data_IF_296363005755
#
_entry.id   IF_296363005755
#
_cell.length_a   1.000
_cell.length_b   1.000
_cell.length_c   1.000
_cell.angle_alpha   90.00
_cell.angle_beta   90.00
_cell.angle_gamma   90.00
#
_symmetry.space_group_name_H-M   'P 1'
#
loop_
_entity.id
_entity.type
_entity.pdbx_description
1 polymer ?
#
# COMPACT_ATOMS: atom_id res chain seq x y z
N UNK A 1 -32.71 4.53 47.78
CA UNK A 1 -32.65 4.79 46.89
C UNK A 1 -31.27 5.48 46.88
N UNK A 2 -30.89 4.27 45.74
CA UNK A 2 -30.03 3.52 45.60
C UNK A 2 -28.85 4.70 44.64
N UNK A 3 -27.65 4.71 44.76
CA UNK A 3 -26.79 6.24 44.85
C UNK A 3 -26.60 5.90 43.18
N UNK A 4 -27.04 6.17 41.92
CA UNK A 4 -26.99 6.79 40.92
C UNK A 4 -25.97 7.35 40.57
N UNK A 5 -25.53 8.29 41.18
CA UNK A 5 -24.28 8.94 41.43
C UNK A 5 -22.87 8.35 41.48
N UNK A 6 -22.55 7.10 41.65
CA UNK A 6 -21.37 6.51 41.84
C UNK A 6 -21.45 5.80 40.21
N UNK A 7 -21.98 5.33 39.36
CA UNK A 7 -22.12 4.61 38.23
C UNK A 7 -21.72 5.75 37.28
N UNK A 8 -21.95 6.77 37.37
CA UNK A 8 -21.62 7.75 36.11
C UNK A 8 -20.28 8.12 36.37
N UNK A 9 -19.87 8.38 36.94
CA UNK A 9 -18.06 8.39 37.52
C UNK A 9 -16.86 7.82 36.96
N UNK A 10 -17.47 6.45 37.36
CA UNK A 10 -16.80 5.23 36.89
C UNK A 10 -16.41 5.36 35.23
N UNK A 11 -17.56 5.71 34.61
CA UNK A 11 -17.77 5.52 33.48
C UNK A 11 -17.13 6.66 32.75
N UNK A 12 -17.44 7.71 32.99
CA UNK A 12 -16.62 8.80 32.25
C UNK A 12 -15.15 8.74 32.48
N UNK A 13 -14.86 8.12 33.36
CA UNK A 13 -12.80 7.95 33.87
C UNK A 13 -12.90 6.70 33.00
N UNK A 14 -13.42 5.64 32.93
CA UNK A 14 -12.97 4.44 31.96
C UNK A 14 -12.90 4.74 30.77
N UNK A 15 -14.03 5.13 30.39
CA UNK A 15 -14.26 5.58 28.64
C UNK A 15 -13.44 6.99 28.42
N UNK A 16 -13.13 7.69 29.57
CA UNK A 16 -12.30 8.98 29.15
C UNK A 16 -10.99 8.46 29.07
N UNK A 17 -10.46 7.40 30.40
CA UNK A 17 -9.04 7.01 30.21
C UNK A 17 -8.67 6.27 28.77
N UNK A 18 -9.64 5.19 28.30
CA UNK A 18 -9.69 3.93 26.86
C UNK A 18 -9.44 5.04 25.84
N UNK A 19 -10.56 6.11 25.91
CA UNK A 19 -10.49 7.09 24.78
C UNK A 19 -9.11 7.59 24.29
N UNK A 20 -8.34 8.62 25.71
CA UNK A 20 -7.26 8.72 25.94
C UNK A 20 -5.88 8.23 25.73
N UNK A 21 -5.95 6.77 26.55
CA UNK A 21 -4.92 5.70 25.78
C UNK A 21 -4.83 5.48 25.17
N UNK A 22 -6.00 5.10 23.68
CA UNK A 22 -5.88 4.68 22.70
C UNK A 22 -5.22 6.05 21.37
N UNK A 23 -5.89 7.21 21.85
CA UNK A 23 -4.99 8.45 20.97
C UNK A 23 -3.88 8.37 21.21
N UNK A 24 -3.55 9.02 22.31
CA UNK A 24 -1.98 9.05 22.94
C UNK A 24 -0.75 7.94 22.38
N UNK A 25 -1.79 6.40 22.43
CA UNK A 25 -0.88 5.25 21.86
C UNK A 25 -0.69 5.45 20.35
N UNK A 26 -1.82 6.45 19.31
CA UNK A 26 -1.11 6.12 18.25
C UNK A 26 -0.71 7.10 17.88
N UNK A 27 -0.52 8.16 18.50
CA UNK A 27 0.19 9.47 18.12
C UNK A 27 1.82 9.48 18.78
N UNK A 28 1.88 8.74 19.98
CA UNK A 28 3.43 8.32 20.35
C UNK A 28 4.06 7.03 19.66
N UNK A 29 3.23 6.17 18.61
CA UNK A 29 3.98 5.35 17.94
C UNK A 29 4.56 5.80 16.21
N UNK A 30 3.73 7.02 16.10
CA UNK A 30 4.00 7.78 14.79
C UNK A 30 5.50 8.77 15.21
N UNK A 31 5.98 8.83 16.42
CA UNK A 31 6.59 9.76 17.06
C UNK A 31 8.27 8.71 17.33
N UNK A 32 7.67 8.06 17.53
CA UNK A 32 8.86 6.29 17.63
C UNK A 32 10.33 6.39 16.52
N UNK A 33 10.56 6.36 17.06
CA UNK A 33 12.24 5.88 16.40
C UNK A 33 12.44 4.44 16.02
N UNK A 34 11.49 4.02 16.44
CA UNK A 34 11.24 2.58 16.06
C UNK A 34 9.49 2.34 15.38
N UNK A 35 9.65 3.24 14.68
CA UNK A 35 8.38 2.72 13.25
C UNK A 35 8.82 2.15 12.01
N UNK A 36 7.57 1.21 12.02
CA UNK A 36 8.29 0.32 10.83
C UNK A 36 6.83 0.27 9.51
N UNK A 37 6.38 1.32 9.51
CA UNK A 37 5.40 1.41 8.69
C UNK A 37 5.84 2.31 7.48
N UNK A 38 5.10 2.71 6.71
CA UNK A 38 4.87 3.89 5.70
C UNK A 38 5.78 5.18 5.84
N UNK A 39 6.91 5.66 4.97
CA UNK A 39 6.98 7.00 5.26
C UNK A 39 6.98 7.90 4.29
N UNK A 40 6.78 8.98 4.45
CA UNK A 40 6.11 10.26 3.94
C UNK A 40 7.97 10.53 3.02
N UNK A 41 6.88 12.04 2.85
CA UNK A 41 8.01 12.71 1.96
C UNK A 41 9.15 13.39 2.56
N UNK A 42 8.92 13.64 3.83
CA UNK A 42 9.52 14.51 4.61
C UNK A 42 10.41 14.11 5.46
N UNK A 43 10.23 12.57 5.39
CA UNK A 43 10.19 11.40 6.28
C UNK A 43 9.62 11.22 7.56
N UNK A 44 8.44 11.44 7.43
CA UNK A 44 7.75 11.18 8.71
C UNK A 44 7.00 10.29 8.73
N UNK A 45 6.40 9.27 9.95
CA UNK A 45 5.43 8.12 9.80
C UNK A 45 3.73 8.80 9.22
N UNK A 46 3.56 7.85 8.01
CA UNK A 46 2.10 8.05 8.18
C UNK A 46 1.28 6.95 7.79
N UNK A 47 0.12 6.80 8.22
CA UNK A 47 -0.62 5.80 7.89
C UNK A 47 -0.85 4.86 6.49
N UNK A 48 -0.70 5.97 5.69
CA UNK A 48 -0.87 5.16 4.32
C UNK A 48 -0.44 6.43 3.08
N UNK A 49 0.23 6.14 2.00
CA UNK A 49 0.06 6.77 1.35
C UNK A 49 -0.03 6.12 -0.23
N UNK A 50 -0.56 6.63 -1.29
CA UNK A 50 -0.55 6.39 -2.64
C UNK A 50 -0.15 7.34 -3.61
N UNK A 51 0.37 6.84 -4.29
CA UNK A 51 1.27 7.83 -5.52
C UNK A 51 0.71 7.42 -6.72
N UNK A 52 1.09 7.95 -7.74
CA UNK A 52 1.09 8.10 -8.91
C UNK A 52 2.30 8.18 -9.76
N UNK A 53 3.03 7.79 -10.27
CA UNK A 53 4.38 7.96 -11.37
C UNK A 53 3.94 8.58 -12.26
N UNK A 54 4.41 9.37 -13.10
CA UNK A 54 3.49 9.75 -14.00
C UNK A 54 4.45 9.28 -15.37
N UNK A 55 3.62 9.40 -16.22
CA UNK A 55 4.42 8.91 -17.86
C UNK A 55 5.74 9.68 -18.10
N UNK A 56 6.55 8.85 -19.36
CA UNK A 56 7.52 9.38 -19.72
C UNK A 56 7.19 10.37 -20.27
N UNK A 57 7.37 11.90 -20.52
CA UNK A 57 7.21 13.27 -21.30
C UNK A 57 9.08 13.38 -21.99
N UNK A 58 8.79 12.89 -22.97
CA UNK A 58 10.23 13.69 -23.80
C UNK A 58 10.32 15.10 -24.03
N UNK A 59 9.33 15.88 -24.29
CA UNK A 59 9.41 17.22 -24.27
C UNK A 59 9.23 18.02 -23.43
N UNK A 60 9.12 17.11 -21.88
CA UNK A 60 9.09 18.34 -20.85
C UNK A 60 9.92 19.06 -20.74
N UNK A 61 10.27 20.16 -19.97
CA UNK A 61 10.90 20.96 -19.33
C UNK A 61 11.72 20.31 -17.97
N UNK A 62 10.94 19.68 -17.45
CA UNK A 62 11.35 18.81 -16.10
C UNK A 62 12.04 17.78 -16.81
N UNK A 63 13.45 17.43 -15.75
CA UNK A 63 14.37 15.89 -16.34
C UNK A 63 13.21 15.18 -15.60
N UNK A 64 13.14 15.37 -14.32
CA UNK A 64 11.97 13.86 -14.02
C UNK A 64 10.73 13.24 -14.51
N UNK A 65 10.33 14.45 -15.28
CA UNK A 65 9.73 13.61 -16.30
C UNK A 65 10.16 13.40 -17.75
N UNK A 66 10.96 13.61 -18.40
CA UNK A 66 11.83 13.61 -19.15
C UNK A 66 12.37 11.83 -19.24
N UNK A 67 12.68 11.55 -18.05
CA UNK A 67 13.26 10.61 -17.75
C UNK A 67 12.31 9.65 -16.77
N UNK A 68 11.00 9.79 -17.06
CA UNK A 68 9.77 8.90 -16.75
C UNK A 68 9.77 8.26 -14.99
N UNK A 69 10.48 9.07 -14.30
CA UNK A 69 10.75 9.08 -13.02
C UNK A 69 9.91 9.72 -11.87
N UNK A 70 8.88 11.19 -12.42
CA UNK A 70 8.59 11.87 -11.89
C UNK A 70 7.18 11.32 -11.33
N UNK A 71 7.10 11.13 -9.97
CA UNK A 71 5.78 10.93 -9.29
C UNK A 71 4.85 12.21 -8.34
N UNK A 72 3.61 11.84 -8.52
CA UNK A 72 2.61 12.55 -7.34
C UNK A 72 2.06 11.93 -6.41
N UNK A 73 2.05 12.60 -4.95
CA UNK A 73 1.24 11.29 -4.04
C UNK A 73 0.36 12.19 -3.18
N UNK A 74 -0.44 11.18 -2.90
CA UNK A 74 -1.22 11.44 -1.60
C UNK A 74 -0.92 10.77 -0.25
N UNK A 75 -1.21 11.74 1.02
CA UNK A 75 -0.59 11.32 2.54
C UNK A 75 -2.62 11.41 3.04
N UNK A 76 -2.62 11.00 4.12
CA UNK A 76 -3.70 11.50 4.85
C UNK A 76 -3.39 13.28 5.22
N UNK A 77 -2.76 13.88 5.66
CA UNK A 77 -2.27 14.80 5.53
C UNK A 77 -2.45 16.10 4.52
N UNK A 78 -2.36 15.61 3.11
CA UNK A 78 -2.41 16.10 2.17
C UNK A 78 -3.91 15.63 1.64
N UNK A 79 -4.38 14.79 1.60
CA UNK A 79 -6.02 14.62 1.52
C UNK A 79 -6.76 15.00 2.43
N UNK A 80 -6.88 15.81 4.23
CA UNK A 80 -7.63 16.23 4.59
C UNK A 80 -8.41 17.49 4.00
N UNK A 81 -7.26 18.04 2.75
CA UNK A 81 -8.06 19.48 2.67
C UNK A 81 -8.72 18.65 0.96
N UNK A 82 -9.28 17.68 1.39
CA UNK A 82 -10.59 17.56 0.29
C UNK A 82 -11.88 18.12 0.56
N UNK A 83 -12.35 18.88 1.07
CA UNK A 83 -13.73 19.07 2.16
C UNK A 83 -14.22 20.57 1.10
N UNK A 84 -13.33 20.78 -0.12
CA UNK A 84 -14.25 22.12 -0.35
C UNK A 84 -14.05 22.03 -2.19
N UNK A 85 -14.28 20.93 -2.84
CA UNK A 85 -15.00 20.63 -4.02
C UNK A 85 -13.99 21.50 -5.31
N UNK A 86 -12.53 21.49 -5.05
CA UNK A 86 -12.11 22.50 -6.55
C UNK A 86 -11.79 20.70 -7.38
N UNK A 87 -11.89 21.37 -8.78
CA UNK A 87 -11.19 20.78 -10.24
C UNK A 87 -10.07 20.88 -10.26
N UNK A 88 -9.67 19.73 -10.37
CA UNK A 88 -7.86 19.33 -10.33
C UNK A 88 -7.07 19.79 -11.87
N UNK A 89 -6.13 20.66 -11.98
CA UNK A 89 -5.07 21.04 -12.89
C UNK A 89 -4.09 20.36 -11.87
N UNK A 90 -3.44 18.73 -12.65
CA UNK A 90 -1.84 18.42 -11.69
C UNK A 90 -0.67 19.11 -11.83
N UNK A 91 -0.85 19.86 -13.01
CA UNK A 91 0.18 20.32 -13.90
C UNK A 91 0.70 21.78 -13.55
N UNK A 92 -0.54 22.54 -12.02
CA UNK A 92 0.32 23.79 -11.86
C UNK A 92 0.72 23.75 -10.41
N UNK A 93 2.23 23.88 -10.49
CA UNK A 93 2.89 23.98 -9.24
C UNK A 93 2.56 24.53 -7.94
N UNK A 94 1.47 25.49 -8.53
CA UNK A 94 0.55 26.60 -7.56
C UNK A 94 -0.61 26.77 -7.62
N UNK A 95 -1.55 25.55 -7.43
CA UNK A 95 -2.97 25.66 -7.84
C UNK A 95 -3.30 24.26 -6.72
N UNK A 96 -3.56 25.07 -5.41
CA UNK A 96 -4.13 24.53 -4.39
C UNK A 96 -5.48 23.99 -4.68
N UNK A 97 -5.68 23.56 -5.65
CA UNK A 97 -6.98 22.78 -6.27
C UNK A 97 -6.67 21.12 -6.10
N UNK A 98 -5.76 20.72 -6.11
CA UNK A 98 -5.06 19.82 -6.38
C UNK A 98 -4.59 19.40 -4.91
N UNK A 99 -4.99 18.26 -3.96
CA UNK A 99 -3.85 17.81 -3.26
C UNK A 99 -3.25 16.78 -3.45
N UNK A 100 -2.76 16.76 -4.95
CA UNK A 100 -1.66 15.55 -5.27
C UNK A 100 -0.06 16.68 -5.47
N UNK A 101 0.90 16.31 -4.16
CA UNK A 101 1.82 16.80 -3.96
C UNK A 101 2.72 16.39 -5.48
N UNK A 102 3.52 16.92 -5.86
CA UNK A 102 4.39 16.58 -6.86
C UNK A 102 5.50 16.51 -5.96
N UNK A 103 6.80 15.38 -6.12
CA UNK A 103 7.60 14.84 -5.39
C UNK A 103 8.91 15.85 -5.65
N UNK A 104 9.39 16.20 -5.11
CA UNK A 104 11.07 16.98 -5.77
C UNK A 104 12.48 15.53 -5.38
N UNK A 105 11.65 14.40 -5.05
CA UNK A 105 12.82 13.23 -5.43
C UNK A 105 12.35 12.73 -6.81
N UNK A 106 12.98 11.56 -7.39
CA UNK A 106 12.75 10.72 -8.46
C UNK A 106 12.20 10.02 -7.97
N UNK A 107 11.63 8.89 -7.92
CA UNK A 107 10.75 7.78 -7.51
C UNK A 107 12.18 6.53 -7.61
N UNK A 108 12.77 6.67 -8.03
CA UNK A 108 14.24 5.66 -8.06
C UNK A 108 15.29 6.04 -6.54
N UNK A 109 15.09 7.36 -6.09
CA UNK A 109 15.43 8.02 -5.42
C UNK A 109 15.37 6.89 -3.59
N UNK A 110 16.77 6.57 -3.08
CA UNK A 110 16.22 6.40 -1.84
C UNK A 110 15.23 7.29 -0.65
N UNK A 111 15.86 8.46 -1.17
CA UNK A 111 14.93 9.51 -0.26
C UNK A 111 13.10 9.71 -0.91
N UNK A 112 13.25 9.12 -1.89
CA UNK A 112 11.77 8.77 -2.51
C UNK A 112 10.86 8.62 -1.09
N UNK A 113 9.68 8.54 -1.74
CA UNK A 113 8.61 8.01 -0.37
C UNK A 113 9.00 5.77 -0.24
N UNK A 114 8.48 5.26 -1.44
CA UNK A 114 9.20 3.82 -1.54
C UNK A 114 10.44 3.65 -1.15
N UNK A 115 11.60 4.42 -1.20
CA UNK A 115 13.28 3.85 -0.82
C UNK A 115 13.04 4.43 0.89
N UNK A 116 12.49 5.46 1.18
CA UNK A 116 12.38 5.53 2.88
C UNK A 116 11.81 4.77 3.52
N UNK A 117 10.49 4.26 3.10
CA UNK A 117 9.85 2.87 3.58
C UNK A 117 10.42 1.55 3.26
N UNK A 118 11.14 1.52 2.41
CA UNK A 118 12.42 0.12 2.25
C UNK A 118 13.22 0.40 2.63
N UNK A 119 14.14 1.26 3.12
CA UNK A 119 15.22 2.06 3.56
C UNK A 119 15.80 0.55 4.31
N UNK A 120 15.19 0.60 5.52
CA UNK A 120 15.64 -0.23 6.38
C UNK A 120 15.83 -1.87 6.22
N UNK A 121 14.62 -1.94 5.07
CA UNK A 121 14.99 -3.65 4.51
C UNK A 121 16.05 -3.75 3.77
N UNK A 122 16.55 -2.71 2.99
CA UNK A 122 17.76 -2.57 2.19
C UNK A 122 19.06 -2.73 3.15
N UNK A 123 19.04 -1.79 4.40
CA UNK A 123 20.57 -1.90 5.19
C UNK A 123 20.30 -1.74 6.18
N UNK A 124 19.60 -2.60 7.22
CA UNK A 124 19.68 -3.02 7.97
C UNK A 124 19.47 -4.58 8.10
N UNK A 125 20.56 -5.20 8.47
CA UNK A 125 20.80 -6.46 8.17
C UNK A 125 19.57 -7.18 9.25
N UNK A 126 20.13 -6.48 10.93
CA UNK A 126 19.10 -7.14 11.87
C UNK A 126 17.80 -7.17 12.09
N UNK A 127 17.14 -5.60 11.13
CA UNK A 127 16.15 -5.89 10.94
C UNK A 127 15.48 -6.54 9.82
N UNK A 128 16.04 -7.31 9.01
CA UNK A 128 15.67 -7.75 7.47
C UNK A 128 16.24 -9.29 8.47
N UNK A 129 16.80 -9.73 9.14
CA UNK A 129 16.52 -10.85 9.71
C UNK A 129 15.42 -11.37 10.66
N UNK A 130 15.19 -10.48 11.37
CA UNK A 130 14.16 -10.27 12.18
C UNK A 130 13.01 -9.57 11.58
N UNK A 131 12.61 -9.41 11.00
CA UNK A 131 11.61 -9.00 10.03
C UNK A 131 11.01 -10.57 8.97
N UNK A 132 9.18 -10.71 9.35
CA UNK A 132 8.87 -11.29 7.82
C UNK A 132 8.50 -10.35 6.89
N UNK A 133 8.94 -11.20 5.75
CA UNK A 133 8.89 -10.36 4.57
C UNK A 133 8.52 -11.48 3.37
N UNK A 134 7.66 -10.34 2.25
CA UNK A 134 7.06 -11.22 1.30
C UNK A 134 7.33 -10.25 -0.23
N UNK A 135 8.71 -10.10 -0.68
CA UNK A 135 8.01 -9.53 -2.59
C UNK A 135 7.58 -10.65 -3.30
N UNK A 136 6.34 -9.85 -3.99
CA UNK A 136 5.74 -10.83 -5.22
C UNK A 136 5.28 -9.98 -6.43
N UNK A 137 5.79 -10.26 -7.44
CA UNK A 137 5.62 -9.89 -8.42
C UNK A 137 5.42 -10.81 -9.46
N UNK A 138 4.74 -10.88 -10.28
CA UNK A 138 4.62 -11.82 -11.87
C UNK A 138 5.58 -11.82 -12.74
N UNK A 139 5.94 -10.27 -12.86
CA UNK A 139 7.48 -10.18 -13.05
C UNK A 139 8.95 -9.84 -12.46
N UNK A 140 9.15 -10.62 -11.96
CA UNK A 140 10.11 -9.83 -10.64
C UNK A 140 11.07 -9.88 -11.35
N UNK A 141 12.15 -8.64 -10.64
CA UNK A 141 13.02 -8.55 -11.30
C UNK A 141 15.01 -9.59 -11.47
N UNK A 142 15.20 -9.56 -12.15
CA UNK A 142 16.31 -10.90 -12.73
C UNK A 142 15.73 -12.21 -13.25
N UNK A 143 14.22 -12.07 -12.97
CA UNK A 143 13.77 -13.31 -13.04
C UNK A 143 13.09 -13.47 -14.87
N UNK A 144 12.12 -14.76 -14.95
CA UNK A 144 11.68 -14.97 -16.07
C UNK A 144 10.00 -14.05 -15.49
N UNK A 145 9.15 -13.81 -16.66
CA UNK A 145 7.64 -13.62 -16.65
C UNK A 145 7.39 -14.91 -16.29
N UNK A 146 6.40 -14.91 -15.03
CA UNK A 146 5.20 -16.17 -14.47
C UNK A 146 3.90 -15.49 -15.44
N UNK A 147 3.77 -16.93 -15.75
CA UNK A 147 2.45 -16.86 -16.82
C UNK A 147 1.14 -17.49 -15.86
N UNK A 148 1.27 -18.62 -14.90
CA UNK A 148 0.45 -18.85 -14.32
C UNK A 148 0.35 -18.62 -13.10
N UNK A 149 1.07 -17.45 -12.48
CA UNK A 149 0.55 -16.74 -11.27
C UNK A 149 -0.17 -15.51 -11.31
N UNK A 150 -1.00 -14.83 -10.07
CA UNK A 150 -1.33 -14.16 -10.59
C UNK A 150 -1.00 -12.81 -11.01
N UNK A 151 -1.64 -12.13 -11.86
CA UNK A 151 -1.16 -10.48 -12.24
C UNK A 151 -1.24 -9.54 -10.79
N UNK A 152 -0.12 -9.83 -9.92
CA UNK A 152 -0.18 -9.07 -8.82
C UNK A 152 1.48 -9.00 -8.04
N UNK A 153 1.51 -7.40 -7.77
CA UNK A 153 2.83 -6.99 -7.17
C UNK A 153 2.59 -6.29 -5.76
N UNK A 154 3.89 -6.40 -5.21
CA UNK A 154 3.98 -5.69 -4.19
C UNK A 154 4.47 -6.53 -2.81
N UNK A 155 4.97 -5.56 -1.55
CA UNK A 155 5.63 -5.58 -0.64
C UNK A 155 4.73 -5.90 0.50
N UNK A 156 4.83 -7.17 1.51
CA UNK A 156 4.28 -7.29 2.76
C UNK A 156 5.53 -7.51 3.17
N UNK A 157 5.71 -6.56 4.97
CA UNK A 157 6.99 -6.52 5.66
C UNK A 157 6.14 -6.50 6.96
N UNK A 158 6.39 -7.41 8.22
CA UNK A 158 5.72 -7.42 9.42
C UNK A 158 6.93 -7.57 10.45
N UNK A 159 6.96 -6.79 11.24
CA UNK A 159 7.53 -7.32 12.63
C UNK A 159 6.74 -7.57 13.67
N UNK A 160 7.99 -7.75 15.35
CA UNK A 160 6.66 -7.74 16.34
C UNK A 160 6.02 -6.42 16.40
N UNK A 161 6.30 -5.44 16.30
CA UNK A 161 6.03 -3.88 16.25
C UNK A 161 5.45 -3.23 15.09
N UNK A 162 4.82 -4.02 14.15
CA UNK A 162 4.18 -3.63 12.83
C UNK A 162 4.64 -3.66 11.76
N UNK A 163 4.45 -3.01 10.91
CA UNK A 163 4.61 -3.65 9.61
C UNK A 163 3.89 -2.28 8.59
N UNK A 164 4.28 -2.72 7.26
CA UNK A 164 3.50 -2.23 6.23
C UNK A 164 3.84 -2.99 4.75
N UNK A 165 2.10 -2.33 4.03
CA UNK A 165 2.04 -3.29 2.81
C UNK A 165 2.44 -2.31 1.67
N UNK A 166 2.99 -2.73 0.58
CA UNK A 166 3.17 -2.02 -0.20
C UNK A 166 2.74 -3.16 -1.83
N UNK A 167 1.48 -2.53 -2.31
CA UNK A 167 0.50 -2.79 -3.86
C UNK A 167 0.90 -1.49 -4.80
N UNK A 168 1.78 -2.55 -5.78
CA UNK A 168 2.02 -1.37 -6.78
C UNK A 168 1.48 -2.28 -8.36
N UNK A 169 2.16 -1.13 -9.78
CA UNK A 169 1.89 -2.17 -11.13
C UNK A 169 2.93 -2.54 -11.48
N UNK A 170 3.95 -1.74 -11.21
CA UNK A 170 5.40 -1.89 -11.46
C UNK A 170 6.23 -2.96 -11.79
N UNK A 171 6.32 -3.46 -13.50
CA UNK A 171 6.91 -5.28 -13.38
C UNK A 171 8.88 -4.19 -13.03
N UNK A 172 9.03 -5.47 -12.46
CA UNK A 172 10.75 -5.87 -12.16
C UNK A 172 10.95 -4.96 -10.68
N UNK A 173 9.91 -4.84 -9.83
CA UNK A 173 10.21 -3.45 -8.82
C UNK A 173 9.66 -4.39 -8.02
N UNK A 174 10.41 -4.48 -6.84
CA UNK A 174 11.69 -3.67 -6.11
C UNK A 174 12.97 -4.74 -6.31
N UNK A 175 14.42 -4.53 -6.41
CA UNK A 175 15.34 -5.58 -5.99
C UNK A 175 15.40 -5.98 -4.79
N UNK A 176 15.51 -7.54 -4.60
CA UNK A 176 15.51 -8.49 -3.49
C UNK A 176 15.75 -7.68 -2.47
N UNK A 177 16.02 -8.39 -1.22
CA UNK A 177 16.51 -7.18 -0.29
C UNK A 177 18.13 -7.00 -0.03
N UNK A 178 18.60 -8.11 -0.47
CA UNK A 178 20.12 -8.37 -0.07
C UNK A 178 20.97 -7.44 -1.69
N UNK A 179 20.27 -6.83 -2.55
CA UNK A 179 20.78 -5.96 -3.12
C UNK A 179 20.09 -4.23 -2.85
N UNK A 180 20.49 -3.21 -3.44
CA UNK A 180 20.33 -2.20 -3.35
C UNK A 180 18.84 -1.62 -3.79
N UNK A 181 18.17 -0.31 -2.80
CA UNK A 181 16.96 0.14 -3.98
C UNK A 181 17.14 0.46 -5.43
N UNK A 182 16.67 0.19 -6.13
CA UNK A 182 16.38 1.71 -7.52
C UNK A 182 14.70 0.60 -8.16
N UNK A 183 14.78 1.54 -8.89
CA UNK A 183 13.42 2.01 -9.53
C UNK A 183 13.52 1.13 -11.23
N UNK A 184 12.97 0.09 -11.58
CA UNK A 184 13.47 -0.60 -12.81
C UNK A 184 12.88 0.21 -14.29
N UNK A 185 13.70 0.50 -15.44
CA UNK A 185 13.22 1.09 -16.45
C UNK A 185 12.01 0.49 -16.83
N UNK A 186 11.82 -0.68 -16.90
CA UNK A 186 10.15 -0.94 -17.11
C UNK A 186 8.93 0.28 -16.78
N UNK A 187 9.49 0.53 -15.28
CA UNK A 187 8.25 1.47 -14.53
C UNK A 187 8.50 2.98 -15.35
N UNK A 188 9.22 3.23 -16.19
CA UNK A 188 9.64 4.52 -16.60
C UNK A 188 8.68 4.68 -17.48
N UNK A 189 8.39 3.80 -18.70
CA UNK A 189 7.38 4.27 -20.36
C UNK A 189 5.75 4.86 -19.39
N UNK A 190 5.38 4.04 -18.74
CA UNK A 190 3.90 4.46 -18.73
C UNK A 190 3.57 4.97 -16.75
N UNK A 191 2.72 5.17 -16.35
CA UNK A 191 1.62 5.48 -15.30
C UNK A 191 2.08 4.56 -14.57
N UNK A 192 2.19 4.65 -13.34
CA UNK A 192 2.15 3.39 -12.58
C UNK A 192 1.75 4.04 -10.78
N UNK A 193 0.79 2.96 -10.49
CA UNK A 193 0.25 3.12 -9.21
C UNK A 193 0.89 2.33 -8.12
N UNK A 194 0.89 2.96 -7.15
CA UNK A 194 1.88 2.60 -5.51
C UNK A 194 0.77 2.80 -4.55
N UNK A 195 0.48 1.85 -3.77
CA UNK A 195 -0.53 2.49 -2.40
C UNK A 195 0.42 1.39 -1.29
N UNK A 196 1.02 2.17 -0.16
CA UNK A 196 1.40 1.59 1.13
C UNK A 196 0.41 1.64 2.05
N UNK A 197 0.18 1.13 2.85
CA UNK A 197 -0.74 1.14 4.26
C UNK A 197 0.03 0.79 5.43
N UNK A 198 0.20 1.26 6.28
CA UNK A 198 0.90 0.85 7.59
C UNK A 198 -0.16 0.09 8.22
N UNK A 199 0.45 -1.15 9.03
CA UNK A 199 0.18 -2.12 9.37
C UNK A 199 0.35 -2.16 10.98
N UNK A 200 -0.41 -1.75 12.23
CA UNK A 200 -0.26 -1.47 13.42
C UNK A 200 0.46 -2.66 14.10
N UNK A 201 1.20 -2.88 15.10
CA UNK A 201 1.46 -3.68 15.77
C UNK A 201 0.22 -4.78 16.60
N UNK A 202 0.60 -5.70 16.47
CA UNK A 202 -0.99 -6.79 17.38
C UNK A 202 -1.88 -6.83 16.57
N UNK A 203 -1.79 -6.66 15.17
CA UNK A 203 -2.61 -6.75 13.97
C UNK A 203 -2.92 -8.27 13.50
N UNK A 204 -3.04 -9.00 14.29
CA UNK A 204 -2.74 -10.49 14.06
C UNK A 204 -3.94 -10.91 12.49
N UNK A 205 -5.21 -10.50 13.00
CA UNK A 205 -6.69 -10.46 11.98
C UNK A 205 -5.99 -9.71 10.32
N UNK A 206 -5.05 -8.52 10.86
CA UNK A 206 -4.79 -8.02 9.48
C UNK A 206 -3.72 -8.81 8.32
N UNK A 207 -3.05 -9.19 9.78
CA UNK A 207 -1.51 -10.32 8.73
C UNK A 207 -2.17 -11.59 8.38
N UNK A 208 -3.36 -12.11 8.87
CA UNK A 208 -4.48 -13.10 7.84
C UNK A 208 -4.71 -13.14 7.20
N UNK A 209 -5.64 -11.64 7.17
CA UNK A 209 -6.62 -11.37 5.83
C UNK A 209 -5.71 -11.05 4.71
N UNK A 210 -4.24 -10.33 4.73
CA UNK A 210 -3.59 -9.93 3.75
C UNK A 210 -2.74 -11.44 3.23
N UNK A 211 -2.47 -12.41 3.84
CA UNK A 211 -1.82 -13.72 3.85
C UNK A 211 -2.64 -14.37 3.09
N UNK A 212 -4.37 -14.43 3.60
CA UNK A 212 -4.92 -15.02 2.38
C UNK A 212 -5.32 -14.64 1.47
N UNK A 213 -5.22 -13.25 1.07
CA UNK A 213 -5.53 -12.76 0.22
C UNK A 213 -4.54 -12.85 -0.86
N UNK A 214 -2.78 -12.82 -0.66
CA UNK A 214 -1.85 -13.27 -1.41
C UNK A 214 -2.44 -14.54 -2.18
N UNK A 215 -2.41 -15.59 -1.42
CA UNK A 215 -3.06 -16.72 -1.38
C UNK A 215 -4.34 -17.20 -2.52
N UNK A 216 -5.24 -16.26 -2.70
CA UNK A 216 -5.97 -16.17 -3.00
C UNK A 216 -5.54 -15.59 -4.83
N UNK A 217 -4.79 -14.69 -4.87
CA UNK A 217 -4.24 -13.69 -5.93
C UNK A 217 -3.21 -14.85 -6.33
N UNK A 218 -3.14 -15.97 -5.97
CA UNK A 218 -1.69 -16.91 -6.36
C UNK A 218 -0.65 -15.74 -6.59
N UNK A 219 -0.10 -14.98 -5.30
CA UNK A 219 1.12 -14.12 -5.52
C UNK A 219 2.30 -14.81 -6.06
N UNK A 220 2.84 -14.43 -7.05
CA UNK A 220 3.98 -15.30 -7.11
C UNK A 220 5.32 -14.35 -6.56
N UNK A 221 5.80 -14.94 -5.32
CA UNK A 221 6.95 -14.86 -4.18
C UNK A 221 8.19 -14.95 -4.77
N UNK A 222 8.72 -14.36 -4.86
CA UNK A 222 10.68 -14.14 -5.35
C UNK A 222 11.37 -14.19 -3.98
N UNK A 223 11.04 -13.34 -3.01
CA UNK A 223 12.00 -13.21 -2.19
C UNK A 223 11.29 -13.20 -0.84
N UNK A 224 11.64 -13.99 0.30
CA UNK A 224 10.78 -14.41 1.43
C UNK A 224 11.76 -14.50 2.82
N UNK A 225 11.21 -13.80 3.98
CA UNK A 225 11.87 -14.19 5.28
C UNK A 225 10.69 -14.37 5.85
N UNK A 226 10.98 -15.55 7.24
CA UNK A 226 9.93 -15.48 8.35
C UNK A 226 11.06 -16.15 9.54
N UNK A 227 10.91 -14.92 10.12
CA UNK A 227 11.79 -15.49 11.81
C UNK A 227 10.86 -16.41 12.57
N UNK A 228 10.85 -17.33 13.24
CA UNK A 228 10.54 -18.58 14.22
C UNK A 228 9.16 -17.83 15.03
N UNK A 229 10.04 -16.41 15.31
CA UNK A 229 8.87 -15.90 16.30
C UNK A 229 7.59 -15.33 15.34
N UNK A 230 8.07 -15.18 14.48
CA UNK A 230 6.58 -14.49 13.75
C UNK A 230 6.07 -15.43 12.72
N UNK A 231 6.85 -16.29 12.59
CA UNK A 231 5.84 -17.67 11.99
C UNK A 231 4.93 -18.59 13.07
N UNK A 232 5.24 -18.33 14.40
CA UNK A 232 4.44 -18.94 15.27
C UNK A 232 3.53 -18.01 15.50
N UNK A 233 3.48 -16.35 15.17
CA UNK A 233 2.56 -15.45 15.53
C UNK A 233 1.77 -15.12 13.89
N UNK A 234 2.05 -15.64 12.93
CA UNK A 234 1.42 -15.36 11.98
C UNK A 234 1.24 -17.16 11.09
N UNK A 235 0.43 -17.86 11.46
CA UNK A 235 1.03 -19.20 11.09
C UNK A 235 0.62 -18.96 9.14
N UNK A 236 -0.56 -18.29 8.75
CA UNK A 236 -0.36 -17.93 7.51
C UNK A 236 1.05 -17.86 6.50
N UNK A 237 1.70 -17.24 7.18
CA UNK A 237 2.85 -17.08 6.57
C UNK A 237 3.42 -17.81 5.92
N UNK A 238 3.83 -19.49 6.72
CA UNK A 238 4.03 -20.16 6.31
C UNK A 238 3.30 -20.56 4.71
N UNK A 239 2.20 -20.50 4.97
CA UNK A 239 1.13 -21.08 3.56
C UNK A 239 1.18 -20.62 2.59
N UNK A 240 1.84 -19.01 2.78
CA UNK A 240 2.27 -18.20 1.48
C UNK A 240 3.27 -18.70 0.68
N UNK A 241 4.35 -18.67 1.22
CA UNK A 241 5.54 -20.02 0.76
C UNK A 241 5.44 -21.26 0.18
N UNK A 242 4.44 -22.11 0.99
CA UNK A 242 3.93 -23.45 0.68
C UNK A 242 3.10 -23.25 -1.15
N UNK A 243 3.36 -21.92 -1.56
CA UNK A 243 1.93 -22.01 -2.53
C UNK A 243 0.74 -22.44 -2.57
N UNK A 244 -0.07 -22.81 -1.50
CA UNK A 244 -1.39 -23.55 -1.41
C UNK A 244 -2.09 -22.79 -2.21
N UNK A 245 -2.49 -23.51 -3.42
CA UNK A 245 -3.67 -22.77 -4.38
C UNK A 245 -5.23 -23.04 -4.04
N UNK A 246 -5.78 -22.30 -3.87
CA UNK A 246 -7.05 -22.64 -3.90
C UNK A 246 -7.94 -23.02 -5.21
N UNK A 247 -8.20 -24.49 -5.12
CA UNK A 247 -8.89 -24.92 -6.26
C UNK A 247 -10.21 -24.67 -6.94
N UNK A 248 -10.55 -23.38 -6.73
CA UNK A 248 -11.89 -22.82 -7.27
C UNK A 248 -11.15 -21.26 -7.13
N UNK A 249 -10.78 -20.31 -8.41
CA UNK A 249 -11.00 -19.16 -9.28
C UNK A 249 -12.57 -19.05 -8.37
N UNK A 250 -12.67 -17.43 -7.33
CA UNK A 250 -13.65 -16.93 -7.12
C UNK A 250 -14.84 -16.10 -8.29
N UNK A 251 -14.20 -15.97 -9.39
CA UNK A 251 -14.39 -14.84 -10.39
C UNK A 251 -14.28 -15.21 -12.09
N UNK A 252 -15.34 -15.84 -12.48
CA UNK A 252 -15.75 -16.33 -13.70
C UNK A 252 -16.61 -14.85 -14.21
N UNK A 253 -16.72 -13.87 -13.91
CA UNK A 253 -17.07 -12.77 -14.13
C UNK A 253 -16.94 -11.48 -13.54
N UNK A 254 -17.37 -10.20 -14.40
CA UNK A 254 -16.58 -8.88 -14.45
C UNK A 254 -15.82 -8.19 -13.05
N UNK A 255 -14.60 -8.54 -12.65
CA UNK A 255 -14.32 -7.52 -11.24
C UNK A 255 -14.92 -6.41 -10.93
N UNK A 256 -14.89 -5.81 -11.68
CA UNK A 256 -15.40 -3.95 -11.26
C UNK A 256 -16.63 -4.10 -11.20
N UNK A 257 -17.49 -4.59 -11.40
CA UNK A 257 -19.15 -4.70 -11.46
C UNK A 257 -19.89 -5.54 -10.92
N UNK A 258 -19.28 -6.76 -10.25
CA UNK A 258 -19.97 -8.38 -9.77
C UNK A 258 -18.99 -8.34 -8.66
N UNK A 259 -17.83 -7.67 -8.19
CA UNK A 259 -17.22 -7.39 -6.54
C UNK A 259 -17.23 -6.45 -6.35
N UNK A 260 -16.32 -5.49 -7.26
CA UNK A 260 -15.97 -4.17 -6.59
C UNK A 260 -17.32 -3.35 -5.88
N UNK A 261 -18.07 -3.07 -7.03
CA UNK A 261 -19.16 -2.25 -6.83
C UNK A 261 -20.42 -2.35 -6.03
N UNK A 262 -21.00 -3.87 -5.58
CA UNK A 262 -21.44 -4.87 -4.58
C UNK A 262 -21.21 -4.40 -3.11
N UNK A 263 -19.33 -5.09 -3.10
CA UNK A 263 -19.10 -4.99 -1.82
C UNK A 263 -19.15 -3.56 -1.29
N UNK A 264 -18.53 -2.31 -2.17
CA UNK A 264 -18.47 -0.98 -1.54
C UNK A 264 -20.05 -0.20 -1.71
N UNK A 265 -20.91 -1.18 -1.88
CA UNK A 265 -21.97 -0.39 -2.28
C UNK A 265 -22.51 0.63 -2.69
N UNK A 266 -21.47 1.27 -3.87
CA UNK A 266 -21.15 2.18 -4.90
C UNK A 266 -21.20 2.00 -6.19
N UNK A 267 -21.77 2.92 -7.17
CA UNK A 267 -21.12 2.72 -8.21
C UNK A 267 -19.40 3.68 -8.92
N UNK A 268 -19.12 2.18 -9.78
CA UNK A 268 -17.84 3.36 -10.17
C UNK A 268 -17.97 4.22 -11.25
N UNK A 269 -17.03 4.52 -11.41
CA UNK A 269 -16.88 5.87 -12.10
C UNK A 269 -15.90 5.24 -13.45
N UNK A 270 -16.57 4.69 -14.14
CA UNK A 270 -15.90 4.07 -15.22
C UNK A 270 -16.57 4.78 -16.71
N UNK A 271 -16.86 5.70 -16.98
CA UNK A 271 -17.90 5.92 -18.15
C UNK A 271 -16.98 6.49 -19.18
N UNK A 272 -15.31 6.89 -18.45
CA UNK A 272 -14.71 7.20 -19.11
C UNK A 272 -13.26 6.07 -19.40
N UNK A 273 -13.07 5.24 -18.98
CA UNK A 273 -12.50 4.35 -18.76
C UNK A 273 -12.05 3.23 -20.22
N UNK A 274 -10.82 4.01 -20.57
CA UNK A 274 -10.26 3.37 -21.90
C UNK A 274 -10.08 1.75 -21.72
N UNK A 275 -11.46 1.65 -23.21
CA UNK A 275 -12.19 0.07 -22.31
C UNK A 275 -10.67 -1.14 -23.77
N UNK A 276 -10.44 -1.84 -23.18
CA UNK A 276 -9.74 -3.26 -24.29
C UNK A 276 -10.50 -3.50 -25.53
N UNK A 277 -10.06 -4.27 -26.17
CA UNK A 277 -10.78 -4.82 -27.30
C UNK A 277 -12.21 -4.44 -27.76
N UNK A 278 -13.01 -4.67 -26.49
CA UNK A 278 -14.64 -4.32 -26.30
C UNK A 278 -15.09 -2.96 -25.52
N UNK A 279 -16.16 -2.90 -25.72
CA UNK A 279 -16.54 -1.53 -24.93
C UNK A 279 -17.19 -2.70 -23.55
N UNK A 280 -16.75 -2.12 -22.20
CA UNK A 280 -17.79 -2.95 -20.84
C UNK A 280 -19.26 -2.23 -21.30
N UNK A 281 -20.05 -2.37 -20.77
CA UNK A 281 -21.05 -2.81 -21.18
C UNK A 281 -21.41 -2.46 -19.68
N UNK A 282 -21.82 -1.03 -19.50
CA UNK A 282 -22.14 -0.03 -18.26
C UNK A 282 -23.55 -0.71 -17.71
N UNK A 283 -23.38 -1.16 -16.67
CA UNK A 283 -24.64 -2.24 -16.39
C UNK A 283 -24.97 -0.65 -14.65
N UNK A 284 -25.21 0.26 -15.29
CA UNK A 284 -26.17 0.82 -14.20
C UNK A 284 -27.40 -0.44 -13.50
N UNK A 285 -27.93 -0.88 -13.51
CA UNK A 285 -29.22 -1.68 -13.51
C UNK A 285 -28.59 -2.01 -11.82
N UNK A 286 -27.58 -2.06 -11.41
CA UNK A 286 -27.48 -2.08 -9.46
C UNK A 286 -27.94 -1.39 -8.73
N UNK A 287 -28.69 -1.41 -7.86
CA UNK A 287 -29.42 -0.36 -6.80
C UNK A 287 -28.60 -0.75 -5.55
N UNK A 288 -27.55 -0.10 -4.93
CA UNK A 288 -27.14 -0.37 -3.61
C UNK A 288 -27.42 0.47 -2.55
#
# INVERSE_FOLDING_TARGET
>A
MTNCWSIGIFFVFFLGSFCFWNCLRRDDVKNSADWYGCIDQEGEPTDFFTLYKLPKNHKSPVASLREGTAYIYLTPDSATRLQSGGISSVLSYSDSSTNWVLSNFSIGDEKSMPGKTLRRLYRDYSFRSNSAYFFYNDEFPNGSVSLSHGHTKGILVMSELGGFWIIHSVPKYPPQPSEQYSYPATGQRYGQTMLCISIPPLSQSQAENIGEQLIQNDAHVYAWNIPSQLASKYPIFQEIVKGVKLSSPPFLSHLYSNLVAPVLKTNLYVESWRNGPEPLPSSCNASF
#
